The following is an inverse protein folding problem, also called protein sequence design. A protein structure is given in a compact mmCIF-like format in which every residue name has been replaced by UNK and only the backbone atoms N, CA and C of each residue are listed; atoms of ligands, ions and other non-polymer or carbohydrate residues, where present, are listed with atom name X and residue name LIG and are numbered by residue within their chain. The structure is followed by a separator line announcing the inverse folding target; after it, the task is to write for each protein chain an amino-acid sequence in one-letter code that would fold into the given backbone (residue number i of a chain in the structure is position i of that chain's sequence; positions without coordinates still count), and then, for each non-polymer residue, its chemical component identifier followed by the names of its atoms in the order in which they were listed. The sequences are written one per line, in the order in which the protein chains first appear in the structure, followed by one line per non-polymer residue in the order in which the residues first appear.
data_IF_162873500897
#
_entry.id   IF_162873500897
#
_cell.length_a   1.000
_cell.length_b   1.000
_cell.length_c   1.000
_cell.angle_alpha   90.00
_cell.angle_beta   90.00
_cell.angle_gamma   90.00
#
_symmetry.space_group_name_H-M   'P 1'
#
loop_
_entity.id
_entity.type
_entity.pdbx_description
1 polymer ?
#
# COMPACT_ATOMS: atom_id res chain seq x y z
N UNK A 1 5.48 -14.49 51.27
CA UNK A 1 5.20 -14.97 49.65
C UNK A 1 4.86 -13.65 49.08
N UNK A 2 6.10 -13.27 48.66
CA UNK A 2 6.35 -12.16 47.51
C UNK A 2 5.36 -11.74 46.11
N UNK A 3 4.14 -11.16 46.36
CA UNK A 3 3.79 -11.61 44.73
C UNK A 3 3.63 -10.08 44.23
N UNK A 4 4.84 -9.46 44.26
CA UNK A 4 4.84 -8.10 43.41
C UNK A 4 6.37 -8.20 42.53
N UNK A 5 6.43 -9.16 41.75
CA UNK A 5 7.19 -8.99 41.33
C UNK A 5 6.62 -8.27 39.66
N UNK A 6 7.54 -6.99 39.58
CA UNK A 6 6.87 -6.17 38.56
C UNK A 6 7.36 -6.75 37.46
N UNK A 7 6.99 -7.60 35.99
CA UNK A 7 7.26 -7.43 34.93
C UNK A 7 8.79 -6.60 34.50
N UNK A 8 9.50 -6.98 33.77
CA UNK A 8 10.77 -6.84 33.34
C UNK A 8 10.48 -5.25 32.22
N UNK A 9 10.92 -4.09 32.86
CA UNK A 9 10.33 -3.12 32.43
C UNK A 9 11.39 -3.19 31.20
N UNK A 10 11.17 -3.27 29.72
CA UNK A 10 11.77 -2.94 28.56
C UNK A 10 12.67 -1.80 28.74
N UNK A 11 14.04 -1.96 28.37
CA UNK A 11 15.07 -1.15 28.11
C UNK A 11 14.16 -0.12 27.54
N UNK A 12 14.91 1.14 27.37
CA UNK A 12 14.03 2.51 26.56
C UNK A 12 14.13 2.14 25.34
N UNK A 13 15.34 1.70 24.86
CA UNK A 13 15.74 1.49 23.31
C UNK A 13 14.48 0.65 22.73
N UNK A 14 14.37 -0.37 23.43
CA UNK A 14 13.53 -1.48 22.79
C UNK A 14 12.32 -1.33 22.74
N UNK A 15 11.67 -0.20 23.69
CA UNK A 15 10.68 0.00 23.66
C UNK A 15 10.38 1.02 22.31
N UNK A 16 11.33 2.05 22.69
CA UNK A 16 11.41 3.06 21.06
C UNK A 16 11.18 2.16 19.89
N UNK A 17 11.69 0.99 19.82
CA UNK A 17 12.03 0.39 18.70
C UNK A 17 10.84 0.11 18.27
N UNK A 18 10.14 -0.80 19.38
CA UNK A 18 9.07 -1.17 18.74
C UNK A 18 7.72 -0.18 18.71
N UNK A 19 7.64 1.16 19.06
CA UNK A 19 6.86 2.16 19.02
C UNK A 19 7.23 2.40 17.01
N UNK A 20 8.55 2.42 16.84
CA UNK A 20 8.92 2.82 15.22
C UNK A 20 8.35 1.53 14.33
N UNK A 21 8.46 0.60 14.62
CA UNK A 21 8.00 -0.88 14.08
C UNK A 21 6.67 -0.58 13.87
N UNK A 22 5.36 -0.41 14.83
CA UNK A 22 4.11 -0.07 15.18
C UNK A 22 3.78 0.72 14.39
N UNK A 23 4.44 2.24 14.10
CA UNK A 23 4.11 3.39 13.10
C UNK A 23 4.33 2.86 11.54
N UNK A 24 5.74 2.32 11.42
CA UNK A 24 5.36 1.95 9.96
C UNK A 24 4.35 1.15 9.42
N UNK A 25 3.88 0.12 10.48
CA UNK A 25 2.76 -0.84 10.03
C UNK A 25 1.88 -0.38 9.70
N UNK A 26 1.35 0.69 10.12
CA UNK A 26 0.55 1.49 10.57
C UNK A 26 0.35 2.63 9.29
N UNK A 27 1.27 3.06 9.29
CA UNK A 27 1.26 3.67 7.78
C UNK A 27 1.07 2.73 6.61
N UNK A 28 1.27 1.88 6.58
CA UNK A 28 1.30 0.48 5.60
C UNK A 28 -0.28 -0.02 5.72
N UNK A 29 -0.93 -0.23 6.84
CA UNK A 29 -2.05 -0.46 6.86
C UNK A 29 -3.08 0.69 6.49
N UNK A 30 -2.53 1.60 7.11
CA UNK A 30 -3.64 2.91 6.52
C UNK A 30 -3.75 3.17 5.07
N UNK A 31 -2.81 3.00 4.74
CA UNK A 31 -2.56 3.12 2.97
C UNK A 31 -3.06 1.87 2.04
N UNK A 32 -3.48 0.92 2.67
CA UNK A 32 -4.02 -0.28 1.98
C UNK A 32 -5.42 -0.41 1.96
N UNK A 33 -5.82 0.25 3.59
CA UNK A 33 -7.32 0.38 3.48
C UNK A 33 -7.72 1.61 2.48
N UNK A 34 -6.78 2.86 2.87
CA UNK A 34 -7.43 4.44 1.88
C UNK A 34 -7.43 3.46 0.14
N UNK A 35 -6.65 2.59 -0.06
CA UNK A 35 -6.52 2.11 -1.68
C UNK A 35 -7.61 1.21 -1.91
N UNK A 36 -7.88 0.53 -0.76
CA UNK A 36 -9.02 -0.41 -0.99
C UNK A 36 -10.49 -0.12 -0.92
N UNK A 37 -10.47 0.98 -0.46
CA UNK A 37 -11.44 1.90 -0.20
C UNK A 37 -12.30 3.05 -1.06
N UNK A 38 -10.89 3.27 -1.92
CA UNK A 38 -11.61 4.27 -2.76
C UNK A 38 -11.03 3.69 -4.30
N UNK A 39 -10.66 2.38 -4.38
CA UNK A 39 -10.89 1.37 -5.27
C UNK A 39 -12.14 0.83 -5.69
N UNK A 40 -13.28 0.81 -4.63
CA UNK A 40 -14.65 0.64 -5.12
C UNK A 40 -15.18 1.80 -5.67
N UNK A 41 -15.29 3.14 -5.62
CA UNK A 41 -15.85 4.42 -6.31
C UNK A 41 -14.80 4.66 -7.04
N UNK A 42 -14.25 3.75 -7.87
CA UNK A 42 -12.60 3.91 -8.89
C UNK A 42 -13.50 5.15 -10.32
N UNK A 43 -14.87 4.95 -10.77
CA UNK A 43 -15.75 5.45 -11.64
C UNK A 43 -15.54 6.98 -11.24
N UNK A 44 -16.17 7.03 -10.28
CA UNK A 44 -16.40 9.22 -9.22
C UNK A 44 -15.05 9.12 -9.18
N UNK A 45 -14.47 9.28 -8.30
CA UNK A 45 -12.98 9.23 -8.27
C UNK A 45 -12.43 9.69 -9.28
N UNK A 46 -12.49 8.61 -10.84
CA UNK A 46 -11.61 9.02 -11.99
C UNK A 46 -12.82 10.70 -12.69
N UNK A 47 -13.77 10.39 -12.78
CA UNK A 47 -14.65 11.46 -13.23
C UNK A 47 -13.82 12.84 -12.11
N UNK A 48 -14.10 12.91 -11.09
CA UNK A 48 -13.57 13.66 -10.20
C UNK A 48 -12.20 14.89 -10.13
N UNK A 49 -11.30 13.65 -10.72
CA UNK A 49 -10.00 14.03 -11.00
C UNK A 49 -9.92 14.74 -12.83
N UNK A 50 -10.61 14.09 -13.35
CA UNK A 50 -10.64 14.90 -14.75
C UNK A 50 -11.61 15.94 -14.69
N UNK A 51 -12.77 16.07 -13.98
CA UNK A 51 -12.98 17.78 -13.49
C UNK A 51 -12.07 18.84 -12.54
N UNK A 52 -11.40 17.94 -11.79
CA UNK A 52 -10.31 18.98 -11.15
C UNK A 52 -9.37 19.56 -12.07
N UNK A 53 -8.56 18.74 -12.78
CA UNK A 53 -7.59 18.62 -14.38
C UNK A 53 -7.94 19.55 -15.02
N UNK A 54 -9.16 20.07 -15.64
CA UNK A 54 -10.11 20.71 -16.18
C UNK A 54 -10.20 21.94 -16.15
N UNK A 55 -11.08 22.35 -14.49
CA UNK A 55 -11.18 23.24 -13.79
C UNK A 55 -9.85 24.04 -13.37
N UNK A 56 -9.01 23.76 -13.02
CA UNK A 56 -8.09 23.77 -12.68
C UNK A 56 -6.66 25.02 -13.56
N UNK A 57 -7.18 23.97 -14.68
CA UNK A 57 -6.03 24.71 -15.93
C UNK A 57 -4.76 23.35 -16.08
N UNK A 58 -4.89 22.37 -14.80
CA UNK A 58 -3.79 21.78 -14.97
C UNK A 58 -3.24 21.09 -16.16
N UNK A 59 -4.57 20.67 -17.24
CA UNK A 59 -4.82 20.11 -18.19
C UNK A 59 -3.45 20.72 -19.20
N UNK A 60 -3.57 22.04 -19.18
CA UNK A 60 -2.48 22.92 -20.02
C UNK A 60 -1.26 22.44 -19.25
N UNK A 61 -1.01 22.68 -18.52
CA UNK A 61 0.75 22.07 -17.91
C UNK A 61 0.95 20.76 -18.16
N UNK A 62 0.07 19.62 -17.97
CA UNK A 62 0.11 18.20 -17.97
C UNK A 62 -0.95 17.46 -19.02
N UNK A 63 -1.02 18.31 -20.70
CA UNK A 63 -1.45 17.26 -21.48
C UNK A 63 -1.84 15.96 -21.76
N UNK A 64 -0.24 15.36 -21.20
CA UNK A 64 -0.66 14.06 -21.52
C UNK A 64 -1.19 13.25 -20.30
N UNK A 65 -1.32 13.75 -18.83
CA UNK A 65 -2.28 12.77 -18.08
C UNK A 65 -3.49 13.07 -18.12
N UNK A 66 -3.86 14.82 -18.73
CA UNK A 66 -5.01 15.11 -18.16
C UNK A 66 -5.70 14.24 -19.84
N UNK A 67 -5.13 13.71 -21.02
CA UNK A 67 -5.70 13.30 -21.95
C UNK A 67 -5.62 11.43 -21.70
N UNK A 68 -4.74 11.09 -20.79
CA UNK A 68 -4.84 9.59 -20.53
C UNK A 68 -5.96 9.61 -19.44
N UNK A 69 -6.11 10.30 -18.33
CA UNK A 69 -6.99 10.73 -16.96
C UNK A 69 -8.94 10.78 -18.03
N UNK A 70 -8.78 11.27 -19.16
CA UNK A 70 -10.09 11.29 -19.88
C UNK A 70 -10.36 10.30 -20.60
N UNK A 71 -9.02 9.62 -21.37
CA UNK A 71 -10.12 7.95 -22.24
C UNK A 71 -9.89 7.27 -21.07
N UNK A 72 -9.88 7.15 -19.79
CA UNK A 72 -9.58 6.16 -18.61
C UNK A 72 -11.37 6.38 -18.34
N UNK A 73 -11.68 7.42 -18.01
CA UNK A 73 -12.89 7.79 -17.62
C UNK A 73 -14.33 7.87 -18.92
N UNK A 74 -13.94 7.65 -19.71
CA UNK A 74 -14.65 7.42 -20.93
C UNK A 74 -14.70 5.48 -21.01
N UNK A 75 -13.54 5.08 -20.75
CA UNK A 75 -13.68 3.81 -20.87
C UNK A 75 -14.19 2.71 -19.94
N UNK A 76 -14.49 3.62 -18.05
CA UNK A 76 -14.84 3.29 -16.95
C UNK A 76 -16.43 3.60 -16.83
N UNK A 77 -16.57 5.03 -18.09
CA UNK A 77 -18.39 4.72 -18.29
C UNK A 77 -18.77 4.23 -19.44
N UNK A 78 -18.29 4.15 -20.13
CA UNK A 78 -18.73 2.52 -21.16
C UNK A 78 -18.88 1.33 -20.39
N UNK A 79 -17.51 0.48 -19.53
CA UNK A 79 -17.81 -0.27 -18.58
C UNK A 79 -19.36 -0.23 -17.85
N UNK A 80 -19.56 1.00 -17.02
CA UNK A 80 -20.03 1.14 -16.18
C UNK A 80 -21.95 1.06 -16.58
N UNK A 81 -22.19 1.21 -18.14
CA UNK A 81 -23.46 1.42 -18.89
C UNK A 81 -23.86 0.07 -19.18
N UNK A 82 -22.37 -0.78 -20.60
CA UNK A 82 -22.89 -1.80 -21.40
C UNK A 82 -22.28 -3.32 -20.52
N UNK A 83 -21.04 -3.03 -19.80
CA UNK A 83 -20.36 -3.86 -18.85
C UNK A 83 -20.78 -4.00 -18.16
N UNK A 84 -21.42 -3.69 -16.71
CA UNK A 84 -21.11 -3.45 -15.34
C UNK A 84 -20.78 -4.69 -14.82
N UNK A 85 -20.59 -6.10 -15.30
CA UNK A 85 -19.92 -7.10 -14.54
C UNK A 85 -18.35 -7.13 -14.73
N UNK A 86 -17.49 -6.19 -15.09
CA UNK A 86 -16.58 -5.91 -15.53
C UNK A 86 -15.67 -5.09 -14.35
N UNK A 87 -16.79 -4.18 -14.04
CA UNK A 87 -16.14 -3.74 -12.26
C UNK A 87 -15.69 -4.66 -11.70
N UNK A 88 -16.74 -5.56 -11.64
CA UNK A 88 -16.30 -6.54 -10.15
C UNK A 88 -15.24 -7.14 -10.19
N UNK A 89 -14.03 -6.79 -11.10
CA UNK A 89 -12.99 -6.98 -11.13
C UNK A 89 -11.99 -6.24 -10.47
N UNK A 90 -12.80 -5.05 -10.24
CA UNK A 90 -12.11 -4.17 -9.36
C UNK A 90 -12.59 -3.98 -7.59
N UNK A 91 -13.33 -4.60 -7.95
CA UNK A 91 -14.35 -4.95 -6.49
C UNK A 91 -13.39 -5.94 -6.03
N UNK A 92 -12.93 -7.24 -6.64
CA UNK A 92 -12.01 -7.84 -5.99
C UNK A 92 -10.91 -7.59 -5.81
N UNK A 93 -9.88 -6.16 -6.49
CA UNK A 93 -8.70 -5.51 -6.00
C UNK A 93 -9.10 -4.81 -4.68
N UNK A 94 -10.30 -3.96 -4.51
CA UNK A 94 -10.85 -3.22 -3.41
C UNK A 94 -10.30 -4.41 -2.25
N UNK A 95 -11.29 -5.41 -2.74
CA UNK A 95 -11.28 -6.84 -1.51
C UNK A 95 -9.82 -6.80 -1.13
N UNK A 96 -8.65 -7.57 -2.29
CA UNK A 96 -7.30 -7.59 -2.02
C UNK A 96 -7.13 -6.86 -0.87
N UNK A 97 -6.96 -5.73 -1.26
CA UNK A 97 -5.86 -4.88 -0.93
C UNK A 97 -6.51 -4.41 1.00
N UNK A 98 -7.97 -4.42 1.19
CA UNK A 98 -8.40 -5.11 2.94
C UNK A 98 -7.77 -6.10 3.08
N UNK A 99 -7.73 -7.52 2.31
CA UNK A 99 -7.27 -8.62 3.02
C UNK A 99 -6.01 -8.60 3.98
N UNK A 100 -5.20 -7.69 2.32
CA UNK A 100 -3.89 -7.77 2.68
C UNK A 100 -3.34 -6.39 3.79
N UNK A 101 -4.43 -5.65 4.27
CA UNK A 101 -4.34 -5.16 5.71
C UNK A 101 -4.72 -5.88 6.51
N UNK A 102 -5.72 -6.72 6.71
CA UNK A 102 -5.89 -7.60 7.78
C UNK A 102 -4.60 -8.30 8.47
N UNK A 103 -3.60 -8.95 7.26
CA UNK A 103 -2.57 -9.74 7.33
C UNK A 103 -1.14 -9.30 8.10
N UNK A 104 -1.36 -7.94 7.88
CA UNK A 104 -0.35 -6.88 8.40
C UNK A 104 -0.53 -6.57 10.04
N UNK A 105 -1.63 -7.26 10.48
CA UNK A 105 -2.11 -6.85 12.03
C UNK A 105 -1.32 -7.92 12.52
N UNK A 106 -0.87 -9.06 12.43
CA UNK A 106 -0.30 -9.86 12.57
C UNK A 106 1.10 -9.28 13.08
N UNK A 107 2.19 -8.75 12.09
CA UNK A 107 3.27 -8.13 12.37
C UNK A 107 3.03 -6.66 13.37
N UNK A 108 1.59 -6.60 13.03
CA UNK A 108 1.58 -4.94 14.12
C UNK A 108 1.24 -5.84 15.93
N UNK A 109 0.73 -6.86 16.02
CA UNK A 109 1.07 -7.48 17.52
C UNK A 109 2.02 -7.86 18.02
N UNK A 110 2.94 -8.51 16.56
CA UNK A 110 3.83 -9.37 17.45
C UNK A 110 4.83 -9.30 16.03
N UNK A 111 5.67 -8.63 15.73
CA UNK A 111 6.71 -7.96 14.77
C UNK A 111 7.67 -9.51 14.34
N UNK A 112 8.34 -9.75 15.90
CA UNK A 112 9.23 -10.89 15.58
C UNK A 112 8.71 -12.46 14.94
N UNK A 113 7.66 -12.74 15.53
CA UNK A 113 6.88 -13.72 15.48
C UNK A 113 6.16 -13.79 13.63
N UNK A 114 6.01 -12.56 13.47
CA UNK A 114 5.52 -12.78 11.68
C UNK A 114 6.12 -11.60 11.04
N UNK A 115 7.28 -11.77 10.88
CA UNK A 115 8.52 -11.29 9.98
C UNK A 115 8.28 -11.64 8.98
N UNK A 116 7.73 -12.97 8.51
CA UNK A 116 7.65 -13.36 7.07
C UNK A 116 6.41 -12.18 6.53
N UNK A 117 5.56 -11.93 7.19
CA UNK A 117 4.47 -10.85 6.59
C UNK A 117 4.79 -9.65 5.57
N UNK A 118 6.20 -9.31 6.81
CA UNK A 118 7.21 -7.73 6.13
C UNK A 118 7.52 -8.12 5.63
N UNK A 119 8.28 -9.40 5.26
CA UNK A 119 9.07 -9.97 3.92
C UNK A 119 8.19 -10.10 2.82
N UNK A 120 7.33 -10.62 2.94
CA UNK A 120 6.20 -11.07 1.72
C UNK A 120 5.80 -9.32 0.99
N UNK A 121 5.46 -8.61 1.85
CA UNK A 121 5.27 -7.29 1.59
C UNK A 121 6.15 -6.29 1.12
N UNK A 122 7.50 -6.73 1.30
CA UNK A 122 8.53 -6.27 0.55
C UNK A 122 8.84 -6.96 -1.02
N UNK A 123 8.37 -8.06 -0.97
CA UNK A 123 8.73 -9.05 -2.07
C UNK A 123 7.33 -8.36 -3.24
N UNK A 124 5.93 -8.53 -2.77
CA UNK A 124 5.22 -7.32 -3.34
C UNK A 124 5.75 -6.35 -3.70
N UNK A 125 5.70 -5.65 -2.84
CA UNK A 125 6.61 -3.95 -3.49
C UNK A 125 7.31 -4.07 -4.70
N UNK A 126 8.37 -5.14 -4.52
CA UNK A 126 9.44 -5.23 -6.05
C UNK A 126 8.29 -6.00 -6.86
N UNK A 127 8.00 -6.59 -6.57
CA UNK A 127 6.94 -7.24 -7.94
C UNK A 127 6.04 -6.40 -8.50
N UNK A 128 5.83 -5.13 -8.19
CA UNK A 128 5.30 -4.32 -8.36
C UNK A 128 5.94 -3.87 -10.11
N UNK A 129 7.20 -3.23 -9.69
CA UNK A 129 7.86 -3.14 -10.69
C UNK A 129 7.47 -3.98 -12.36
N UNK A 130 8.37 -4.93 -12.44
CA UNK A 130 7.88 -5.94 -13.48
C UNK A 130 6.65 -5.97 -13.73
N UNK A 131 5.48 -5.93 -13.03
CA UNK A 131 4.37 -6.09 -13.39
C UNK A 131 3.80 -4.69 -14.45
N UNK A 132 4.24 -3.26 -13.84
CA UNK A 132 4.36 -1.83 -13.98
C UNK A 132 4.74 -2.15 -15.63
N UNK A 133 5.81 -2.39 -15.77
CA UNK A 133 6.50 -2.49 -16.91
C UNK A 133 6.00 -3.22 -18.00
N UNK A 134 5.71 -4.62 -17.73
CA UNK A 134 5.48 -5.59 -18.42
C UNK A 134 3.89 -5.70 -18.80
N UNK A 135 3.17 -5.73 -17.68
CA UNK A 135 1.42 -5.76 -18.18
C UNK A 135 1.39 -4.25 -18.56
N UNK A 136 1.78 -2.90 -18.18
CA UNK A 136 1.62 -1.60 -18.75
C UNK A 136 1.88 -1.72 -20.21
N UNK A 137 3.09 -2.33 -20.35
CA UNK A 137 3.28 -1.73 -21.90
C UNK A 137 2.15 -2.73 -22.78
N UNK A 138 2.22 -4.35 -22.61
CA UNK A 138 1.27 -4.89 -23.57
C UNK A 138 -0.11 -3.82 -23.20
N UNK A 139 -0.64 -3.93 -22.52
CA UNK A 139 -2.09 -2.88 -21.59
C UNK A 139 -1.82 -1.07 -22.85
N UNK A 140 -1.03 -0.80 -23.24
CA UNK A 140 -0.94 0.27 -23.69
C UNK A 140 -0.58 1.71 -22.74
N UNK A 141 -0.43 1.55 -21.71
CA UNK A 141 -0.19 2.03 -20.68
C UNK A 141 0.45 3.58 -20.81
N UNK A 142 0.86 4.97 -20.80
CA UNK A 142 1.69 5.34 -20.67
C UNK A 142 2.54 5.34 -19.82
N UNK A 143 4.02 5.15 -20.14
CA UNK A 143 5.13 5.44 -19.35
C UNK A 143 5.22 6.06 -18.24
N UNK A 144 4.75 7.48 -18.10
CA UNK A 144 4.15 8.14 -16.99
C UNK A 144 3.28 7.68 -16.14
N UNK A 145 2.63 7.09 -16.46
CA UNK A 145 1.39 6.44 -15.47
C UNK A 145 2.11 5.01 -15.04
N UNK A 146 2.72 4.05 -15.65
CA UNK A 146 3.77 2.75 -15.15
C UNK A 146 4.61 3.52 -13.89
N UNK A 147 5.29 4.52 -13.92
CA UNK A 147 5.76 5.09 -12.89
C UNK A 147 4.93 5.56 -11.77
N UNK A 148 3.72 6.13 -11.87
CA UNK A 148 2.89 6.89 -10.73
C UNK A 148 2.30 4.89 -10.01
N UNK A 149 2.20 4.32 -10.68
CA UNK A 149 1.85 2.70 -10.43
C UNK A 149 2.80 2.34 -9.43
N UNK A 150 3.94 2.26 -10.39
CA UNK A 150 5.44 1.39 -9.47
C UNK A 150 5.56 2.37 -7.95
N UNK A 151 5.23 3.68 -8.08
CA UNK A 151 5.58 4.42 -6.77
C UNK A 151 4.48 3.61 -5.49
N UNK A 152 3.58 3.57 -5.60
CA UNK A 152 3.04 3.22 -4.59
C UNK A 152 3.88 1.72 -4.14
N UNK A 153 4.50 1.08 -4.91
CA UNK A 153 5.15 0.11 -4.14
C UNK A 153 6.90 1.01 -3.86
N UNK A 154 7.30 1.70 -4.02
CA UNK A 154 8.24 2.20 -3.72
C UNK A 154 8.34 3.22 -2.32
N UNK A 155 6.90 4.06 -2.29
CA UNK A 155 6.46 4.12 -1.05
C UNK A 155 6.24 3.44 -0.33
N UNK A 156 5.72 2.53 -0.52
CA UNK A 156 5.23 1.13 0.63
C UNK A 156 6.58 0.79 1.30
N UNK A 157 7.38 -0.03 0.79
CA UNK A 157 9.03 -0.32 0.81
C UNK A 157 9.67 0.41 1.67
N UNK A 158 9.59 1.36 1.71
CA UNK A 158 10.33 2.60 2.55
C UNK A 158 10.11 2.01 4.07
N UNK A 159 8.64 1.99 4.74
CA UNK A 159 8.32 1.92 5.84
C UNK A 159 8.06 0.04 6.34
N UNK A 160 8.31 -0.68 5.18
CA UNK A 160 8.69 -2.06 5.56
C UNK A 160 9.83 -2.43 5.56
N UNK A 161 10.60 -1.61 4.96
CA UNK A 161 12.34 -2.00 5.36
C UNK A 161 12.96 -1.67 6.67
N UNK A 162 12.18 -0.18 6.67
CA UNK A 162 12.97 0.23 8.76
C UNK A 162 11.71 -1.27 9.54
N UNK A 163 10.63 -1.31 8.99
CA UNK A 163 10.01 -2.39 10.30
C UNK A 163 10.81 -3.60 10.29
N UNK A 164 11.10 -4.33 9.10
CA UNK A 164 12.22 -5.20 9.30
C UNK A 164 13.36 -4.97 9.60
N UNK A 165 14.07 -4.32 9.34
CA UNK A 165 15.22 -3.99 10.07
C UNK A 165 15.15 -3.72 11.33
N UNK A 166 14.47 -2.48 12.14
CA UNK A 166 14.07 -2.84 13.62
C UNK A 166 13.91 -4.56 13.96
N UNK A 167 13.05 -4.96 13.41
CA UNK A 167 12.05 -6.12 13.60
C UNK A 167 13.55 -7.38 14.23
N UNK A 168 14.25 -7.34 13.11
CA UNK A 168 15.53 -8.11 13.14
C UNK A 168 17.11 -7.99 14.77
N UNK A 169 16.62 -6.19 14.97
CA UNK A 169 17.56 -5.49 15.61
C UNK A 169 16.90 -6.24 17.02
N UNK A 170 15.83 -5.85 17.56
CA UNK A 170 15.05 -6.34 18.17
C UNK A 170 14.70 -8.09 18.58
N UNK A 171 15.05 -8.58 17.60
CA UNK A 171 14.87 -10.08 17.96
C UNK A 171 16.17 -10.15 18.45
N UNK A 172 17.38 -9.86 17.66
CA UNK A 172 18.97 -10.04 17.96
C UNK A 172 18.90 -9.81 19.55
N UNK A 173 18.02 -8.67 19.90
CA UNK A 173 18.15 -8.18 21.63
C UNK A 173 17.54 -9.04 22.28
N UNK A 174 16.50 -9.63 21.79
CA UNK A 174 15.97 -10.63 22.89
C UNK A 174 16.64 -12.01 22.93
N UNK A 175 17.18 -12.27 22.07
CA UNK A 175 18.32 -13.55 22.10
C UNK A 175 19.37 -13.64 22.66
N UNK A 176 19.76 -12.21 22.90
CA UNK A 176 21.49 -11.79 23.96
C UNK A 176 21.45 -11.71 25.11
N UNK A 177 19.36 -11.45 26.12
CA UNK A 177 19.27 -11.61 27.03
C UNK A 177 18.74 -12.90 27.83
N UNK A 178 18.73 -13.87 26.85
CA UNK A 178 18.26 -15.31 27.37
C UNK A 178 19.85 -16.13 27.94
#
# INVERSE_FOLDING_TARGET
MDVDAQPPRMPSLARRRALLIRICLIIVIVGLVMSGVTAFPLREELMLGRDILNGTGLSAVLPDLASWVQRVAEGLEVIGTDYPFLAYGTDWLAFAHLAIAVAFVGPLIDPVRNVWVTIWGLIMCAGIVPLALIAGAIRGLPLGWQFIDISFGVVAAVPLTIALVLTRRLARANAAAL
#
